data_IF_858946717950
#
_entry.id   IF_858946717950
#
_cell.length_a   1.000
_cell.length_b   1.000
_cell.length_c   1.000
_cell.angle_alpha   90.00
_cell.angle_beta   90.00
_cell.angle_gamma   90.00
#
_symmetry.space_group_name_H-M   'P 1'
#
loop_
_entity.id
_entity.type
_entity.pdbx_description
1 polymer ?
#
# COMPACT_ATOMS: atom_id res chain seq x y z
N UNK A 1 -23.55 -11.89 -10.18
CA UNK A 1 -23.06 -11.71 -8.94
C UNK A 1 -22.67 -10.53 -8.59
N UNK A 2 -22.35 -9.75 -7.40
CA UNK A 2 -22.18 -8.37 -7.17
C UNK A 2 -20.50 -8.20 -7.02
N UNK A 3 -19.86 -7.73 -7.34
CA UNK A 3 -18.12 -7.16 -8.13
C UNK A 3 -18.20 -6.33 -6.85
N UNK A 4 -17.14 -5.71 -6.54
CA UNK A 4 -16.43 -4.49 -5.91
C UNK A 4 -14.81 -4.59 -6.14
N UNK A 5 -14.64 -2.79 -6.17
CA UNK A 5 -13.48 -2.88 -6.40
C UNK A 5 -13.20 -1.75 -5.25
N UNK A 6 -12.06 -1.39 -4.75
CA UNK A 6 -11.47 -0.73 -3.34
C UNK A 6 -11.01 0.25 -3.04
N UNK A 7 -11.34 1.23 -3.22
CA UNK A 7 -10.24 2.91 -3.34
C UNK A 7 -9.66 2.66 -2.00
N UNK A 8 -8.17 3.29 -1.98
CA UNK A 8 -7.59 3.31 -0.75
C UNK A 8 -6.63 5.03 -1.14
N UNK A 9 -7.21 6.02 -0.16
CA UNK A 9 -6.66 7.37 -0.39
C UNK A 9 -6.16 7.80 0.59
N UNK A 10 -4.43 8.01 0.11
CA UNK A 10 -3.51 8.89 1.36
C UNK A 10 -3.54 10.03 1.13
N UNK A 11 -3.82 10.93 2.44
CA UNK A 11 -3.81 12.51 2.18
C UNK A 11 -2.39 13.06 3.08
N UNK A 12 -1.25 13.68 2.83
CA UNK A 12 -0.39 14.24 3.68
C UNK A 12 -0.73 16.00 3.64
N UNK A 13 -0.59 16.13 4.73
CA UNK A 13 -0.63 17.92 5.05
C UNK A 13 0.66 18.32 4.47
N UNK A 14 0.03 19.77 3.50
CA UNK A 14 1.05 20.36 2.96
C UNK A 14 2.77 20.55 3.32
N UNK A 15 2.55 20.89 4.49
CA UNK A 15 3.69 21.93 5.40
C UNK A 15 4.94 21.35 4.93
N UNK A 16 5.62 20.21 3.92
CA UNK A 16 6.45 20.54 3.32
C UNK A 16 6.47 18.86 2.63
N UNK A 17 7.06 18.89 1.77
CA UNK A 17 7.36 17.41 0.67
C UNK A 17 7.68 16.47 1.31
N UNK A 18 8.83 17.18 2.54
CA UNK A 18 9.48 16.26 3.38
C UNK A 18 9.60 16.46 4.65
N UNK A 19 9.31 15.73 5.83
CA UNK A 19 9.24 16.06 6.81
C UNK A 19 10.58 16.44 7.37
N UNK A 20 10.85 17.65 8.31
CA UNK A 20 11.86 18.81 8.54
C UNK A 20 12.13 18.59 10.00
N UNK A 21 11.32 17.48 10.49
CA UNK A 21 10.95 17.52 11.91
C UNK A 21 12.48 17.25 12.74
N UNK A 22 13.15 18.00 13.49
CA UNK A 22 14.16 17.20 14.00
C UNK A 22 13.91 16.20 15.18
N UNK A 23 14.28 15.30 15.30
CA UNK A 23 13.84 14.19 16.38
C UNK A 23 14.87 15.05 17.68
N UNK A 24 13.69 15.47 18.63
CA UNK A 24 14.11 15.35 20.10
C UNK A 24 14.72 14.71 20.61
N UNK A 25 15.95 14.24 20.31
CA UNK A 25 16.95 13.66 21.20
C UNK A 25 18.52 13.76 21.02
N UNK A 26 19.22 14.70 22.43
CA UNK A 26 20.77 14.82 22.77
C UNK A 26 20.95 13.69 22.10
N UNK A 27 21.76 14.05 21.41
CA UNK A 27 23.65 12.65 21.08
C UNK A 27 23.06 11.35 20.43
N UNK A 28 22.95 11.82 18.42
CA UNK A 28 23.82 10.96 17.75
C UNK A 28 23.68 11.75 16.49
N UNK A 29 24.38 12.00 15.43
CA UNK A 29 24.24 12.47 13.98
C UNK A 29 23.32 11.52 13.65
N UNK A 30 21.91 11.17 13.28
CA UNK A 30 20.96 10.80 12.90
C UNK A 30 20.59 11.55 11.22
N UNK A 31 20.87 11.05 9.81
CA UNK A 31 20.35 11.67 9.19
C UNK A 31 19.03 11.65 8.59
N UNK A 32 18.46 13.03 8.42
CA UNK A 32 17.34 13.42 8.37
C UNK A 32 16.61 11.97 7.29
N UNK A 33 15.09 11.45 7.54
CA UNK A 33 14.51 10.89 6.96
C UNK A 33 13.70 11.98 5.78
N UNK A 34 13.75 11.97 4.70
CA UNK A 34 13.45 12.27 3.45
C UNK A 34 12.25 11.68 2.75
N UNK A 35 11.10 11.69 3.27
CA UNK A 35 10.03 10.55 2.39
C UNK A 35 9.26 11.99 1.50
N UNK A 36 9.12 11.80 0.63
CA UNK A 36 8.32 12.76 -0.15
C UNK A 36 6.57 12.80 0.46
N UNK A 37 5.81 13.78 0.94
CA UNK A 37 4.72 14.37 1.25
C UNK A 37 4.03 13.79 -0.44
N UNK A 38 3.10 12.91 -0.66
CA UNK A 38 2.42 12.18 -2.37
C UNK A 38 1.23 12.10 -1.49
N UNK A 39 0.42 12.84 -1.95
CA UNK A 39 -1.01 12.48 -2.06
C UNK A 39 -1.42 11.46 -3.32
N UNK A 40 -2.29 10.32 -3.03
CA UNK A 40 -2.31 9.38 -3.28
C UNK A 40 -3.54 8.71 -3.51
N UNK A 41 -4.11 7.59 -4.15
CA UNK A 41 -5.10 6.68 -4.25
C UNK A 41 -4.78 4.98 -4.93
N UNK A 42 -4.72 4.51 -4.19
CA UNK A 42 -5.12 3.04 -4.78
C UNK A 42 -6.21 2.71 -5.02
N UNK A 43 -5.98 1.84 -6.45
CA UNK A 43 -6.99 1.34 -6.43
C UNK A 43 -6.73 -0.55 -6.50
N UNK A 44 -7.43 -1.68 -5.78
CA UNK A 44 -7.37 -3.07 -5.06
C UNK A 44 -8.85 -3.23 -6.11
N UNK A 45 -8.23 -4.78 -6.28
CA UNK A 45 -9.18 -5.45 -6.70
C UNK A 45 -8.85 -7.15 -6.56
N UNK A 46 -10.06 -8.13 -6.88
CA UNK A 46 -9.53 -9.41 -6.75
C UNK A 46 -10.57 -10.08 -7.37
N UNK A 47 -10.55 -10.55 -8.59
CA UNK A 47 -11.48 -10.53 -9.99
C UNK A 47 -11.07 -12.38 -10.14
N UNK A 48 -11.83 -12.58 -10.59
CA UNK A 48 -12.01 -14.07 -10.89
C UNK A 48 -10.74 -14.26 -12.55
N UNK A 49 -9.51 -13.93 -12.44
CA UNK A 49 -8.65 -14.51 -13.24
C UNK A 49 -7.19 -13.83 -12.88
N UNK A 50 -7.83 -12.51 -12.26
CA UNK A 50 -6.67 -11.54 -11.99
C UNK A 50 -6.87 -10.46 -11.12
N UNK A 51 -5.83 -10.11 -10.05
CA UNK A 51 -6.00 -9.40 -8.96
C UNK A 51 -5.77 -8.15 -9.70
N UNK A 52 -5.88 -6.83 -9.48
CA UNK A 52 -5.37 -5.53 -9.61
C UNK A 52 -4.97 -4.42 -8.34
N UNK A 53 -3.71 -3.61 -8.75
CA UNK A 53 -3.31 -2.88 -7.93
C UNK A 53 -2.92 -2.04 -8.88
N UNK A 54 -3.83 -0.72 -8.49
CA UNK A 54 -2.76 0.85 -9.29
C UNK A 54 -2.81 2.10 -8.30
N UNK A 55 -1.39 2.45 -8.34
CA UNK A 55 -1.42 3.73 -7.55
C UNK A 55 -1.34 4.84 -8.65
N UNK A 56 -2.22 5.76 -7.99
CA UNK A 56 -1.88 7.42 -8.77
C UNK A 56 -1.94 8.21 -7.68
N UNK A 57 -1.36 9.30 -8.45
CA UNK A 57 -1.17 10.77 -7.86
C UNK A 57 -2.65 11.68 -7.94
N UNK A 58 -3.17 12.17 -6.69
CA UNK A 58 -4.16 12.71 -6.68
C UNK A 58 -3.96 14.42 -6.30
N UNK A 59 -4.16 14.98 -7.31
CA UNK A 59 -3.58 16.59 -7.36
C UNK A 59 -4.59 17.25 -5.87
N UNK A 60 -5.16 18.63 -6.10
CA UNK A 60 -5.83 19.07 -5.09
C UNK A 60 -7.08 18.79 -5.30
N UNK A 61 -7.86 18.07 -5.89
CA UNK A 61 -8.81 17.02 -5.49
C UNK A 61 -8.72 16.29 -4.69
N UNK A 62 -8.50 16.33 -3.46
CA UNK A 62 -8.21 15.10 -1.98
C UNK A 62 -9.62 14.18 -1.73
N UNK A 63 -10.26 14.23 -3.23
CA UNK A 63 -11.31 13.11 -3.12
C UNK A 63 -11.53 11.87 -3.95
N UNK A 64 -11.95 10.85 -3.60
CA UNK A 64 -11.86 9.32 -4.30
C UNK A 64 -12.74 9.61 -5.58
N UNK A 65 -12.60 8.88 -6.85
CA UNK A 65 -13.12 8.83 -8.00
C UNK A 65 -14.37 9.26 -8.42
N UNK A 66 -14.97 10.47 -8.73
CA UNK A 66 -16.56 10.24 -8.94
C UNK A 66 -16.94 9.23 -10.04
N UNK A 67 -18.11 8.98 -10.18
CA UNK A 67 -19.15 7.90 -10.92
C UNK A 67 -20.18 8.83 -11.84
N UNK A 68 -20.32 8.21 -12.57
CA UNK A 68 -21.14 9.04 -13.61
C UNK A 68 -22.24 8.31 -14.00
N UNK A 69 -23.53 9.13 -13.77
CA UNK A 69 -24.61 8.83 -14.01
C UNK A 69 -25.08 7.73 -15.07
N UNK A 70 -25.43 6.41 -14.71
CA UNK A 70 -25.64 5.48 -15.53
C UNK A 70 -24.41 4.15 -15.77
N UNK A 71 -23.12 4.58 -14.89
CA UNK A 71 -22.04 3.92 -14.95
C UNK A 71 -22.58 2.52 -13.47
N UNK A 72 -23.90 2.32 -13.26
CA UNK A 72 -23.98 1.66 -12.75
C UNK A 72 -23.16 0.77 -11.71
N UNK A 73 -22.40 1.77 -10.56
CA UNK A 73 -21.65 1.56 -9.92
C UNK A 73 -22.57 2.48 -8.54
N UNK A 74 -21.94 1.95 -7.56
CA UNK A 74 -22.55 2.01 -6.11
C UNK A 74 -21.29 2.04 -5.28
N UNK A 75 -21.32 3.34 -4.39
CA UNK A 75 -20.48 3.75 -3.60
C UNK A 75 -20.50 3.32 -2.28
N UNK A 76 -19.49 2.97 -1.03
CA UNK A 76 -20.01 3.01 0.38
C UNK A 76 -20.22 4.15 0.87
N UNK A 77 -21.00 4.73 1.92
CA UNK A 77 -20.96 5.64 3.00
C UNK A 77 -19.46 6.25 3.33
N UNK A 78 -18.99 7.21 3.01
CA UNK A 78 -18.02 8.07 3.68
C UNK A 78 -17.35 7.65 5.09
N UNK A 79 -16.24 7.00 5.14
CA UNK A 79 -15.60 6.84 6.51
C UNK A 79 -15.74 8.20 7.36
N UNK A 80 -16.39 7.87 9.10
CA UNK A 80 -16.18 9.31 9.27
C UNK A 80 -14.82 9.09 10.21
N UNK A 81 -13.88 9.44 9.74
CA UNK A 81 -12.67 9.55 10.22
C UNK A 81 -11.57 10.63 10.17
N UNK A 82 -10.50 11.54 10.93
CA UNK A 82 -9.89 12.02 10.73
C UNK A 82 -8.72 11.74 10.64
N UNK A 83 -8.93 10.25 10.22
CA UNK A 83 -7.48 10.34 9.28
C UNK A 83 -6.80 9.96 8.20
N UNK A 84 -5.32 10.35 8.31
CA UNK A 84 -4.82 10.62 6.78
C UNK A 84 -5.19 10.25 5.45
N UNK A 85 -5.59 8.65 5.81
CA UNK A 85 -6.29 7.42 4.88
C UNK A 85 -7.60 6.85 5.40
N UNK A 86 -7.67 7.24 4.08
CA UNK A 86 -9.66 6.95 3.71
C UNK A 86 -9.66 5.49 2.82
N UNK A 87 -10.74 4.45 3.52
CA UNK A 87 -11.14 3.35 2.06
C UNK A 87 -12.68 3.96 1.62
N UNK A 88 -12.85 3.37 0.56
CA UNK A 88 -14.25 3.06 0.13
C UNK A 88 -14.18 2.19 -1.07
N UNK A 89 -15.19 1.50 -0.93
CA UNK A 89 -15.83 0.76 -1.85
C UNK A 89 -16.68 0.54 -2.94
N UNK A 90 -16.20 0.27 -4.68
CA UNK A 90 -17.20 0.64 -5.77
C UNK A 90 -17.68 -0.60 -5.93
N UNK A 91 -18.92 -1.27 -5.99
CA UNK A 91 -19.99 -2.16 -6.19
C UNK A 91 -20.94 -2.07 -7.34
N UNK A 92 -21.02 -2.95 -8.36
CA UNK A 92 -21.56 -3.01 -8.93
C UNK A 92 -22.67 -4.86 -9.27
N UNK A 93 -23.99 -4.65 -9.36
CA UNK A 93 -24.62 -5.70 -10.09
C UNK A 93 -24.26 -6.04 -11.52
N UNK A 94 -24.24 -5.44 -11.99
CA UNK A 94 -23.74 -5.92 -13.91
C UNK A 94 -22.49 -6.04 -14.32
N UNK A 95 -21.35 -5.04 -13.16
CA UNK A 95 -20.06 -5.02 -14.06
C UNK A 95 -19.10 -6.15 -13.30
N UNK A 96 -17.59 -6.67 -13.80
CA UNK A 96 -16.90 -6.89 -12.88
C UNK A 96 -16.07 -5.86 -12.61
N UNK A 97 -15.41 -6.53 -11.32
CA UNK A 97 -14.26 -5.68 -10.73
C UNK A 97 -13.25 -5.20 -11.75
N UNK A 98 -12.82 -5.74 -12.91
CA UNK A 98 -12.06 -5.09 -13.58
C UNK A 98 -12.96 -3.95 -14.93
N UNK A 99 -14.17 -4.38 -14.90
CA UNK A 99 -14.66 -3.11 -15.35
C UNK A 99 -15.27 -1.64 -14.72
N UNK A 100 -14.68 -2.34 -13.51
CA UNK A 100 -14.92 -0.82 -12.01
C UNK A 100 -14.04 -0.58 -12.39
N UNK A 101 -12.59 -0.52 -12.08
CA UNK A 101 -11.82 -0.30 -12.18
C UNK A 101 -11.24 0.30 -13.45
N UNK A 102 -11.51 0.01 -15.02
CA UNK A 102 -11.60 0.47 -15.99
C UNK A 102 -12.41 2.12 -15.65
N UNK A 103 -13.41 2.02 -15.93
CA UNK A 103 -14.22 3.28 -15.49
C UNK A 103 -13.76 4.17 -14.59
N UNK A 104 -13.01 3.67 -13.00
CA UNK A 104 -12.92 4.68 -12.06
C UNK A 104 -11.10 5.22 -12.82
N UNK A 105 -10.10 4.32 -13.59
CA UNK A 105 -8.78 4.85 -13.69
C UNK A 105 -9.20 5.75 -15.19
N UNK A 106 -10.07 5.95 -16.01
CA UNK A 106 -10.63 6.51 -16.55
C UNK A 106 -10.92 7.90 -16.26
N UNK A 107 -11.50 8.32 -15.00
CA UNK A 107 -11.99 9.46 -14.95
C UNK A 107 -10.79 10.26 -13.67
N UNK A 108 -9.28 9.24 -13.46
CA UNK A 108 -8.31 9.61 -13.02
C UNK A 108 -7.56 10.34 -14.38
N UNK A 109 -6.38 11.05 -14.07
CA UNK A 109 -5.60 12.14 -14.97
C UNK A 109 -4.66 10.34 -15.62
N UNK A 110 -4.63 10.31 -17.02
CA UNK A 110 -4.13 9.43 -17.69
C UNK A 110 -2.33 9.35 -17.34
N UNK A 111 -1.75 10.76 -16.87
CA UNK A 111 -0.58 10.88 -16.51
C UNK A 111 -0.27 11.00 -14.88
N UNK A 112 -1.25 10.45 -14.14
CA UNK A 112 -1.33 10.25 -12.73
C UNK A 112 -0.67 8.97 -12.15
N UNK A 113 -0.34 7.99 -13.14
CA UNK A 113 0.47 6.79 -12.69
C UNK A 113 1.28 7.07 -11.26
N UNK A 114 1.19 6.73 -10.41
CA UNK A 114 2.47 7.18 -9.36
C UNK A 114 3.84 6.04 -9.49
N UNK A 115 5.06 7.00 -9.77
CA UNK A 115 5.98 6.94 -10.05
C UNK A 115 7.15 7.43 -8.30
N UNK A 116 7.48 6.83 -7.90
CA UNK A 116 8.65 7.50 -7.15
C UNK A 116 9.52 8.36 -7.45
N UNK A 117 9.29 10.30 -6.99
CA UNK A 117 9.81 11.23 -7.85
C UNK A 117 11.67 11.20 -7.96
N UNK A 118 11.82 11.63 -9.23
CA UNK A 118 12.77 11.39 -8.57
C UNK A 118 13.63 13.21 -8.41
N UNK A 119 14.48 13.41 -7.38
CA UNK A 119 14.71 14.35 -6.95
C UNK A 119 15.28 15.58 -7.52
N UNK A 120 14.08 16.74 -7.60
CA UNK A 120 14.52 17.99 -8.41
C UNK A 120 15.36 19.59 -7.65
N UNK A 121 16.29 19.41 -7.67
CA UNK A 121 16.45 21.15 -7.00
C UNK A 121 16.34 21.29 -4.94
N UNK A 122 17.63 21.81 -5.09
CA UNK A 122 18.80 21.86 -3.56
C UNK A 122 19.48 20.61 -3.34
N UNK A 123 20.35 20.72 -2.65
CA UNK A 123 21.09 19.70 -1.86
C UNK A 123 20.77 18.81 -1.12
N UNK A 124 19.99 18.20 -1.36
CA UNK A 124 19.39 17.15 -0.54
C UNK A 124 20.05 15.92 -0.29
N UNK A 125 20.07 15.13 0.87
CA UNK A 125 20.63 14.12 1.07
C UNK A 125 20.76 12.84 0.32
N UNK A 126 19.67 12.86 -0.56
CA UNK A 126 20.25 11.44 -1.44
C UNK A 126 21.18 11.93 -2.70
N UNK A 127 21.33 13.41 -3.14
CA UNK A 127 22.04 13.94 -3.99
C UNK A 127 23.23 13.57 -3.59
N UNK A 128 23.67 14.16 -2.73
CA UNK A 128 24.81 14.04 -1.72
C UNK A 128 25.13 12.67 -1.51
N UNK A 129 24.29 11.91 -1.57
CA UNK A 129 24.81 10.34 -1.82
C UNK A 129 25.01 9.51 -2.94
N UNK A 130 24.48 10.26 -3.88
CA UNK A 130 24.13 9.86 -5.27
C UNK A 130 25.72 10.25 -6.14
N UNK A 131 26.10 11.36 -5.61
CA UNK A 131 27.40 12.18 -5.92
C UNK A 131 28.56 11.71 -5.69
N UNK A 132 28.14 10.92 -4.00
CA UNK A 132 29.43 9.48 -3.76
C UNK A 132 29.64 9.12 -4.37
N UNK A 133 28.50 7.93 -4.25
CA UNK A 133 28.56 6.66 -5.07
C UNK A 133 29.19 6.84 -6.34
N UNK A 134 28.91 7.98 -7.49
CA UNK A 134 29.48 8.34 -8.21
C UNK A 134 30.67 8.65 -8.08
N UNK A 135 31.07 9.25 -7.53
CA UNK A 135 32.66 9.77 -6.89
C UNK A 135 33.43 8.14 -7.19
N UNK A 136 32.98 7.13 -5.80
CA UNK A 136 33.56 5.57 -5.61
C UNK A 136 33.62 5.20 -7.15
N UNK A 137 32.40 5.09 -7.93
CA UNK A 137 32.33 4.20 -9.19
C UNK A 137 33.15 5.25 -10.37
N UNK A 138 33.09 6.10 -10.84
CA UNK A 138 33.98 6.81 -11.33
C UNK A 138 35.70 6.92 -11.20
N UNK A 139 35.84 6.87 -9.94
CA UNK A 139 37.56 6.60 -9.56
C UNK A 139 37.65 5.14 -9.63
N UNK A 140 36.90 4.40 -10.10
CA UNK A 140 36.87 2.84 -10.31
C UNK A 140 37.24 2.38 -11.37
N UNK A 141 36.76 2.97 -12.32
CA UNK A 141 36.13 2.48 -14.02
C UNK A 141 38.06 3.17 -14.03
N UNK A 142 38.81 3.62 -13.35
CA UNK A 142 40.27 3.52 -13.65
C UNK A 142 41.17 2.88 -13.71
N UNK A 143 40.75 1.74 -13.29
CA UNK A 143 41.20 0.26 -12.43
C UNK A 143 40.65 -0.86 -13.05
N UNK A 144 41.50 -1.51 -14.02
CA UNK A 144 41.06 -2.61 -14.93
C UNK A 144 39.45 -2.68 -14.96
N UNK A 145 38.92 -2.86 -16.04
CA UNK A 145 37.33 -2.87 -16.66
C UNK A 145 37.39 -3.84 -15.95
N UNK A 146 37.51 -5.24 -14.99
CA UNK A 146 36.79 -6.75 -15.45
C UNK A 146 35.84 -6.77 -14.51
N UNK A 147 36.31 -6.24 -13.07
CA UNK A 147 35.54 -6.56 -11.88
C UNK A 147 34.60 -5.89 -11.53
N UNK A 148 33.11 -6.07 -11.53
CA UNK A 148 31.77 -4.96 -11.42
C UNK A 148 31.75 -5.08 -9.97
N UNK A 149 32.75 -3.85 -9.36
CA UNK A 149 32.77 -3.23 -7.91
C UNK A 149 31.88 -2.89 -7.22
N UNK A 150 31.72 -3.19 -5.88
CA UNK A 150 30.65 -3.23 -4.99
C UNK A 150 30.93 -2.02 -4.13
N UNK A 151 30.03 -0.86 -4.45
CA UNK A 151 30.16 0.19 -3.60
C UNK A 151 29.48 -0.26 -1.88
N UNK A 152 30.17 -0.21 -0.84
CA UNK A 152 29.97 -0.56 0.60
C UNK A 152 29.51 0.92 0.60
N UNK A 153 27.65 0.93 0.97
CA UNK A 153 27.17 2.23 1.81
C UNK A 153 28.51 3.34 2.65
N UNK A 154 28.25 4.19 2.19
CA UNK A 154 29.53 5.36 3.01
C UNK A 154 28.43 5.81 4.41
N UNK A 155 29.13 6.32 5.15
CA UNK A 155 28.56 7.20 6.35
C UNK A 155 27.95 8.66 6.07
N UNK A 156 27.93 9.00 4.49
CA UNK A 156 27.07 9.87 3.78
C UNK A 156 25.59 10.06 3.48
N UNK A 157 25.40 8.34 3.31
CA UNK A 157 24.35 7.96 2.76
C UNK A 157 23.39 7.21 3.97
N UNK A 158 22.42 8.00 4.37
CA UNK A 158 21.92 6.98 4.87
C UNK A 158 20.69 5.98 4.49
N UNK A 159 20.26 4.72 5.05
CA UNK A 159 19.46 3.81 4.51
C UNK A 159 17.98 3.97 3.91
N UNK A 160 17.24 5.09 4.21
CA UNK A 160 16.35 6.24 3.76
C UNK A 160 17.23 6.56 1.92
N UNK A 161 18.45 6.80 1.75
CA UNK A 161 19.06 7.90 0.74
C UNK A 161 19.15 6.58 -0.20
N UNK A 162 19.49 5.86 0.20
CA UNK A 162 20.18 4.15 -0.48
C UNK A 162 18.93 3.37 -1.08
N UNK A 163 17.65 3.01 -0.25
CA UNK A 163 16.91 2.80 -1.00
C UNK A 163 15.79 3.89 -1.57
N UNK A 164 15.97 5.00 -1.31
CA UNK A 164 15.31 6.35 -2.40
C UNK A 164 16.03 6.10 -3.37
N UNK A 165 17.16 6.22 -3.49
CA UNK A 165 17.84 5.91 -4.73
C UNK A 165 17.84 4.59 -5.82
N UNK A 166 17.22 3.58 -5.12
CA UNK A 166 17.41 2.56 -6.20
C UNK A 166 15.53 2.53 -6.34
N UNK A 167 14.89 2.89 -5.88
CA UNK A 167 13.49 3.13 -6.29
C UNK A 167 13.53 4.48 -7.37
N UNK A 168 13.99 5.46 -7.23
CA UNK A 168 14.53 5.59 -8.75
C UNK A 168 15.56 5.69 -9.81
N UNK A 169 15.68 4.37 -9.73
CA UNK A 169 16.47 3.58 -10.65
C UNK A 169 17.85 4.31 -10.78
N UNK A 170 18.57 4.75 -9.94
CA UNK A 170 19.64 5.77 -10.08
C UNK A 170 20.72 4.37 -9.63
N UNK A 171 20.60 3.49 -8.46
CA UNK A 171 21.44 2.67 -8.21
C UNK A 171 20.43 0.97 -8.14
N UNK A 172 21.29 0.12 -8.23
CA UNK A 172 21.28 -1.31 -7.63
C UNK A 172 21.52 -1.81 -6.18
N UNK A 173 20.49 -2.48 -5.47
CA UNK A 173 20.71 -2.69 -4.13
C UNK A 173 20.98 -4.48 -4.41
N UNK A 174 22.64 -5.15 -3.94
CA UNK A 174 22.99 -6.52 -3.76
C UNK A 174 23.07 -6.82 -2.07
N UNK A 175 22.95 -8.11 -2.40
CA UNK A 175 23.43 -8.32 -0.56
C UNK A 175 21.80 -9.07 -0.17
N UNK A 176 22.09 -9.10 1.44
CA UNK A 176 20.51 -9.62 2.47
C UNK A 176 19.50 -8.35 2.47
N UNK A 177 19.65 -6.99 2.10
CA UNK A 177 18.80 -6.05 2.13
C UNK A 177 18.22 -5.85 0.35
N UNK A 178 19.01 -6.59 -0.51
CA UNK A 178 18.07 -6.20 -1.74
C UNK A 178 16.21 -6.34 -1.92
N UNK A 179 16.01 -7.29 -1.18
CA UNK A 179 13.96 -7.38 -1.05
C UNK A 179 13.98 -6.65 -0.68
N UNK A 180 14.21 -5.14 -0.09
CA UNK A 180 13.72 -3.33 0.22
C UNK A 180 13.67 -2.64 -0.86
N UNK A 181 14.18 -3.21 -2.02
CA UNK A 181 13.90 -2.47 -3.21
C UNK A 181 14.00 -2.66 -4.35
N UNK A 182 13.94 -2.70 -5.77
CA UNK A 182 13.17 -2.90 -6.80
C UNK A 182 14.78 -3.37 -7.16
N UNK A 183 14.50 -4.22 -7.93
CA UNK A 183 15.31 -5.12 -9.07
C UNK A 183 15.69 -4.07 -10.29
N UNK A 184 17.02 -3.38 -9.95
CA UNK A 184 17.34 -2.56 -11.44
C UNK A 184 18.50 -3.07 -11.92
N UNK A 185 18.77 -2.68 -13.35
CA UNK A 185 19.79 -2.75 -14.10
C UNK A 185 21.53 -2.84 -13.41
N UNK A 186 21.79 -4.16 -13.70
CA UNK A 186 23.69 -4.28 -13.10
C UNK A 186 24.14 -3.92 -13.92
N UNK A 187 23.85 -2.96 -14.71
CA UNK A 187 24.37 -1.69 -15.58
C UNK A 187 25.14 -0.47 -14.47
N UNK A 188 24.13 -0.21 -13.41
CA UNK A 188 23.68 0.68 -12.27
C UNK A 188 25.03 0.67 -11.44
N UNK A 189 25.39 1.34 -10.60
CA UNK A 189 26.46 1.42 -9.58
C UNK A 189 25.65 0.10 -8.60
N UNK A 190 26.78 -0.65 -7.98
CA UNK A 190 26.20 -1.70 -7.42
C UNK A 190 26.58 -1.27 -5.92
N UNK A 191 25.59 -1.45 -4.74
CA UNK A 191 25.62 -0.69 -3.88
C UNK A 191 25.41 -1.95 -2.53
N UNK A 192 25.79 -1.86 -1.36
CA UNK A 192 25.69 -2.84 -0.31
C UNK A 192 25.54 -1.91 0.81
N UNK A 193 24.74 -2.42 2.10
CA UNK A 193 24.92 -1.80 3.32
C UNK A 193 25.85 -2.18 4.05
N UNK A 194 26.42 -1.09 4.23
CA UNK A 194 27.19 -1.32 5.75
C UNK A 194 26.63 -1.59 7.37
N UNK A 195 25.30 -1.08 7.00
CA UNK A 195 25.18 -1.22 8.36
C UNK A 195 23.43 -2.11 8.57
N UNK A 196 22.69 -2.42 9.78
CA UNK A 196 21.41 -3.17 9.69
C UNK A 196 20.59 -2.19 9.10
N UNK A 197 19.85 -2.48 8.28
CA UNK A 197 18.28 -1.97 7.70
C UNK A 197 17.72 -2.41 8.11
N UNK A 198 16.85 -1.14 9.54
CA UNK A 198 15.43 -1.36 10.10
C UNK A 198 14.07 -0.74 9.36
N UNK A 199 13.29 -1.32 9.77
CA UNK A 199 12.54 -0.72 8.30
C UNK A 199 11.65 0.73 8.84
N UNK A 200 11.78 0.29 10.39
CA UNK A 200 11.51 2.24 11.21
C UNK A 200 12.38 3.57 10.99
N UNK A 201 13.56 2.77 10.29
CA UNK A 201 14.40 4.06 9.90
C UNK A 201 13.83 4.60 8.12
N UNK A 202 13.26 3.82 7.52
CA UNK A 202 12.55 3.71 6.28
C UNK A 202 10.72 4.48 6.44
N UNK A 203 10.63 4.15 7.16
CA UNK A 203 9.24 4.87 7.20
C UNK A 203 8.87 5.63 8.32
N UNK A 204 7.97 7.00 8.38
CA UNK A 204 7.16 7.32 9.17
C UNK A 204 6.15 6.79 10.32
N UNK A 205 5.66 7.28 10.82
CA UNK A 205 4.75 7.15 11.56
C UNK A 205 2.99 7.57 10.68
N UNK A 206 3.37 8.62 10.04
CA UNK A 206 2.04 8.71 9.13
C UNK A 206 1.39 7.46 7.60
N UNK A 207 3.07 6.76 7.27
CA UNK A 207 2.88 5.65 6.47
C UNK A 207 2.70 4.87 6.82
N UNK A 208 2.67 4.24 8.06
CA UNK A 208 2.19 2.88 9.13
C UNK A 208 0.59 3.17 8.98
N UNK A 209 -0.02 2.83 7.85
CA UNK A 209 -1.06 2.62 7.87
C UNK A 209 -1.99 1.25 8.67
N UNK A 210 -1.39 0.51 9.22
CA UNK A 210 -2.52 -0.84 9.77
C UNK A 210 -0.89 -1.76 10.52
N UNK A 211 -1.43 -2.37 11.46
CA UNK A 211 -0.46 -3.43 11.77
C UNK A 211 -1.93 -4.68 12.52
N UNK A 212 -1.19 -5.98 12.26
CA UNK A 212 -1.92 -6.96 12.69
C UNK A 212 -0.91 -8.04 13.32
N UNK A 213 -1.35 -8.94 14.62
CA UNK A 213 -0.66 -9.71 15.09
C UNK A 213 -1.58 -11.01 15.96
N UNK A 214 -0.98 -12.11 15.67
CA UNK A 214 -1.59 -13.67 15.66
C UNK A 214 -0.34 -14.23 16.28
N UNK A 215 -0.34 -14.99 16.99
CA UNK A 215 0.45 -16.51 17.26
C UNK A 215 1.80 -15.87 17.03
N UNK A 216 2.04 -14.56 16.96
CA UNK A 216 4.12 -14.58 16.96
C UNK A 216 4.06 -14.31 15.76
N UNK A 217 3.54 -13.88 14.86
CA UNK A 217 3.45 -13.41 13.58
C UNK A 217 3.17 -11.59 13.64
N UNK A 218 3.82 -10.80 13.07
CA UNK A 218 3.40 -9.50 13.20
C UNK A 218 3.61 -9.07 11.71
N UNK A 219 2.06 -8.39 11.28
CA UNK A 219 2.09 -8.05 10.18
C UNK A 219 1.89 -6.27 9.80
N UNK A 220 2.70 -5.46 8.74
CA UNK A 220 2.06 -4.27 8.56
C UNK A 220 2.05 -3.51 7.71
N UNK A 221 0.77 -3.33 7.31
CA UNK A 221 0.54 -2.09 5.92
C UNK A 221 1.32 -1.20 6.09
N UNK A 222 2.52 -1.13 4.92
CA UNK A 222 2.85 0.60 5.16
C UNK A 222 2.67 1.27 3.41
N UNK A 223 2.94 2.51 3.83
CA UNK A 223 3.11 3.45 2.84
C UNK A 223 4.44 3.82 2.22
N UNK A 224 5.23 2.36 2.12
CA UNK A 224 6.95 2.26 1.56
C UNK A 224 6.96 3.08 -0.19
N UNK A 225 7.67 4.13 -0.20
CA UNK A 225 8.42 4.72 -0.68
C UNK A 225 7.15 5.09 -2.43
N UNK A 226 5.47 5.52 -1.65
CA UNK A 226 4.50 6.13 -2.43
C UNK A 226 3.87 4.99 -2.77
N UNK A 227 4.00 4.02 -2.76
CA UNK A 227 3.05 2.03 -2.72
C UNK A 227 2.35 1.81 -1.63
N UNK A 228 1.74 1.31 -1.49
CA UNK A 228 1.27 -0.11 -0.21
C UNK A 228 2.45 -1.38 -0.40
N UNK A 229 2.98 -1.44 0.89
CA UNK A 229 3.76 -3.36 1.29
C UNK A 229 3.23 -3.33 2.16
N UNK A 230 3.09 -4.77 2.38
CA UNK A 230 2.98 -5.91 3.02
C UNK A 230 4.55 -6.14 3.96
N UNK A 231 4.93 -6.18 4.68
CA UNK A 231 5.67 -6.42 5.83
C UNK A 231 5.94 -7.41 6.94
N UNK A 232 6.55 -8.41 7.18
CA UNK A 232 6.23 -9.42 7.86
C UNK A 232 7.45 -9.59 8.93
N UNK A 233 7.02 -10.09 9.90
CA UNK A 233 8.49 -10.36 10.97
C UNK A 233 7.61 -11.68 11.84
N UNK A 234 8.40 -12.57 12.23
CA UNK A 234 8.14 -13.35 13.03
C UNK A 234 8.85 -14.11 14.32
N UNK A 235 8.66 -14.47 15.27
CA UNK A 235 9.10 -14.44 16.37
C UNK A 235 9.83 -13.63 17.43
N UNK A 236 11.11 -13.98 17.83
CA UNK A 236 11.87 -12.47 18.07
C UNK A 236 13.02 -11.69 16.90
N UNK A 237 12.47 -12.04 15.54
CA UNK A 237 13.33 -11.05 14.45
C UNK A 237 12.83 -9.75 14.78
N UNK A 238 14.25 -9.10 14.43
CA UNK A 238 13.56 -7.85 14.75
C UNK A 238 13.37 -7.25 13.45
N UNK A 239 14.03 -7.64 11.84
CA UNK A 239 13.84 -7.65 11.14
C UNK A 239 12.68 -7.69 10.24
N UNK A 240 11.84 -6.86 9.40
CA UNK A 240 10.60 -6.54 8.79
C UNK A 240 10.91 -7.03 7.35
N UNK A 241 10.34 -8.11 6.76
CA UNK A 241 10.36 -8.81 5.50
C UNK A 241 9.61 -8.33 4.56
N UNK A 242 9.35 -7.95 3.54
CA UNK A 242 8.65 -7.33 2.64
C UNK A 242 7.99 -8.62 1.62
N UNK A 243 6.49 -9.23 2.01
CA UNK A 243 5.55 -9.90 1.36
C UNK A 243 5.33 -9.49 0.15
N UNK A 244 5.10 -8.27 -0.07
CA UNK A 244 4.16 -8.05 -1.42
C UNK A 244 5.85 -7.84 -2.33
N UNK A 245 5.32 -7.66 -3.75
CA UNK A 245 6.53 -7.86 -4.67
C UNK A 245 6.85 -6.27 -4.33
N UNK A 246 7.69 -5.50 -4.66
CA UNK A 246 8.57 -4.73 -5.05
C UNK A 246 8.64 -4.34 -6.11
N UNK A 247 8.98 -5.46 -7.26
CA UNK A 247 9.48 -5.60 -8.80
C UNK A 247 8.08 -5.25 -9.23
N UNK A 248 6.79 -5.73 -9.73
CA UNK A 248 5.80 -5.92 -9.92
C UNK A 248 4.75 -5.17 -9.16
N UNK A 249 4.23 -4.38 -8.64
CA UNK A 249 3.45 -4.17 -7.44
C UNK A 249 2.09 -4.18 -7.97
N UNK A 250 1.39 -4.37 -9.47
CA UNK A 250 0.44 -4.66 -9.90
C UNK A 250 -0.05 -6.01 -9.79
N UNK A 251 0.72 -6.57 -9.69
CA UNK A 251 0.28 -7.99 -8.62
C UNK A 251 -0.01 -7.94 -6.95
N UNK A 252 -0.03 -7.24 -6.17
CA UNK A 252 -0.15 -7.18 -4.96
C UNK A 252 -1.29 -6.96 -3.78
N UNK A 253 -2.40 -6.37 -5.45
CA UNK A 253 -3.69 -6.12 -5.01
C UNK A 253 -4.71 -7.39 -4.53
N UNK A 254 -4.33 -8.65 -4.85
CA UNK A 254 -5.17 -9.23 -3.94
C UNK A 254 -4.39 -10.32 -2.35
N UNK A 255 -3.54 -9.57 -2.55
CA UNK A 255 -2.43 -9.69 -0.90
C UNK A 255 -2.80 -8.71 -0.22
N UNK A 256 -2.64 -7.58 -0.55
CA UNK A 256 -3.16 -6.54 0.14
C UNK A 256 -4.78 -6.67 0.35
N UNK A 257 -5.86 -6.44 -0.27
CA UNK A 257 -6.93 -7.25 -0.17
C UNK A 257 -7.37 -7.88 0.81
N UNK A 258 -7.02 -8.96 0.83
CA UNK A 258 -6.70 -9.81 1.84
C UNK A 258 -6.44 -9.74 3.19
N UNK A 259 -5.33 -8.99 3.19
CA UNK A 259 -4.89 -8.45 4.56
C UNK A 259 -5.89 -7.65 5.22
N UNK A 260 -6.43 -6.51 4.01
CA UNK A 260 -7.47 -5.88 4.89
C UNK A 260 -8.77 -6.30 5.01
N UNK A 261 -9.35 -7.06 3.98
CA UNK A 261 -10.43 -8.32 4.51
C UNK A 261 -10.61 -9.26 5.58
N UNK A 262 -9.39 -10.12 5.58
CA UNK A 262 -9.29 -11.48 6.67
C UNK A 262 -8.57 -11.08 7.79
N UNK A 263 -7.42 -10.35 7.98
CA UNK A 263 -6.82 -9.82 9.08
C UNK A 263 -7.48 -8.95 9.42
N UNK A 264 -7.76 -7.30 9.25
CA UNK A 264 -7.91 -6.47 9.91
C UNK A 264 -9.51 -6.25 9.80
N UNK A 265 -10.23 -7.48 9.18
CA UNK A 265 -11.63 -7.39 8.67
C UNK A 265 -12.35 -5.74 8.43
N UNK A 266 -12.06 -4.94 7.94
CA UNK A 266 -12.39 -3.26 7.48
C UNK A 266 -13.48 -3.72 6.62
N UNK A 267 -14.15 -4.43 5.88
CA UNK A 267 -15.24 -5.14 5.14
C UNK A 267 -16.09 -5.63 5.63
N UNK A 268 -16.17 -5.90 6.59
CA UNK A 268 -16.82 -6.76 7.71
C UNK A 268 -18.29 -7.01 7.47
N UNK A 269 -18.56 -5.30 7.74
CA UNK A 269 -20.37 -4.88 7.21
C UNK A 269 -20.78 -5.22 5.22
N UNK A 270 -19.51 -4.59 4.79
CA UNK A 270 -20.24 -4.86 3.55
C UNK A 270 -20.41 -6.38 3.12
N UNK A 271 -19.12 -7.24 3.86
CA UNK A 271 -19.58 -8.81 3.44
C UNK A 271 -20.73 -9.09 3.78
N UNK A 272 -20.99 -9.04 4.83
CA UNK A 272 -22.12 -9.34 5.74
C UNK A 272 -23.31 -8.90 4.80
N UNK A 273 -23.75 -7.60 4.20
CA UNK A 273 -24.32 -7.26 3.27
C UNK A 273 -24.51 -7.99 1.83
N UNK A 274 -23.35 -8.78 1.59
CA UNK A 274 -23.29 -8.83 0.17
C UNK A 274 -23.49 -11.04 0.35
N UNK A 275 -23.11 -11.14 1.62
CA UNK A 275 -23.40 -12.54 1.59
C UNK A 275 -25.01 -12.76 1.90
N UNK A 276 -25.85 -11.51 2.25
CA UNK A 276 -27.38 -12.17 2.82
C UNK A 276 -28.12 -11.86 0.92
N UNK A 277 -27.60 -11.93 -0.15
CA UNK A 277 -27.63 -11.68 -1.55
C UNK A 277 -26.87 -13.05 -2.13
N UNK A 278 -26.14 -13.69 -1.99
CA UNK A 278 -25.63 -14.63 -2.56
C UNK A 278 -26.37 -16.32 -1.85
N UNK A 279 -26.86 -16.47 -0.58
CA UNK A 279 -27.60 -16.85 0.03
C UNK A 279 -28.73 -17.58 -0.64
N UNK A 280 -30.04 -16.61 -0.73
CA UNK A 280 -30.97 -17.09 -1.64
C UNK A 280 -30.90 -17.56 -2.44
N UNK A 281 -29.57 -17.45 -3.24
CA UNK A 281 -29.82 -17.60 -4.90
C UNK A 281 -29.20 -19.53 -5.48
N UNK A 282 -28.44 -19.62 -4.12
CA UNK A 282 -27.56 -21.27 -4.11
C UNK A 282 -28.83 -22.22 -3.61
N UNK A 283 -29.70 -21.24 -2.53
CA UNK A 283 -31.03 -22.69 -2.26
C UNK A 283 -32.48 -22.74 -3.33
N UNK A 284 -32.65 -21.54 -4.03
CA UNK A 284 -33.59 -21.06 -4.65
C UNK A 284 -33.13 -21.70 -6.26
N UNK A 285 -32.30 -21.92 -6.82
CA UNK A 285 -31.79 -22.27 -7.89
C UNK A 285 -31.84 -23.84 -7.85
N UNK A 286 -31.61 -24.71 -6.67
CA UNK A 286 -31.30 -26.20 -6.44
C UNK A 286 -32.72 -26.67 -6.34
N UNK A 287 -34.45 -25.63 -6.28
CA UNK A 287 -35.75 -26.46 -5.66
C UNK A 287 -36.05 -26.28 -6.98
N UNK A 288 -36.00 -25.17 -8.05
CA UNK A 288 -36.76 -24.98 -8.94
C UNK A 288 -36.73 -25.53 -10.42
N UNK A 289 -38.09 -25.69 -11.31
CA UNK A 289 -38.21 -26.24 -12.38
C UNK A 289 -37.65 -25.40 -13.65
N UNK A 290 -36.77 -25.52 -14.61
CA UNK A 290 -36.42 -25.11 -15.23
C UNK A 290 -37.44 -24.43 -16.45
N UNK A 291 -38.33 -23.96 -15.85
CA UNK A 291 -39.49 -23.04 -17.19
C UNK A 291 -40.00 -21.44 -16.44
N UNK A 292 -39.11 -20.95 -15.27
CA UNK A 292 -39.67 -19.56 -15.12
C UNK A 292 -38.68 -18.58 -14.91
N UNK A 293 -38.15 -17.95 -15.89
CA UNK A 293 -37.35 -17.32 -16.52
C UNK A 293 -37.65 -16.07 -15.97
N UNK A 294 -38.10 -15.33 -14.74
CA UNK A 294 -38.39 -14.30 -14.27
C UNK A 294 -37.10 -13.38 -14.08
N UNK A 295 -36.96 -12.79 -15.11
CA UNK A 295 -35.47 -12.08 -14.84
C UNK A 295 -35.34 -10.47 -14.52
N UNK A 296 -37.03 -9.79 -14.79
CA UNK A 296 -37.15 -8.55 -14.32
C UNK A 296 -37.23 -8.60 -12.98
N UNK A 297 -37.55 -9.29 -12.00
CA UNK A 297 -37.30 -9.58 -10.33
C UNK A 297 -35.82 -9.73 -10.09
N UNK A 298 -35.00 -10.07 -10.46
CA UNK A 298 -33.49 -10.58 -10.26
C UNK A 298 -32.84 -8.91 -10.23
N UNK A 299 -33.10 -8.24 -11.24
CA UNK A 299 -32.86 -6.87 -11.01
C UNK A 299 -32.97 -5.94 -9.90
N UNK A 300 -34.52 -5.66 -9.37
CA UNK A 300 -34.90 -5.20 -8.67
C UNK A 300 -34.24 -5.31 -7.04
N UNK A 301 -33.85 -6.71 -6.74
CA UNK A 301 -33.14 -6.87 -5.34
C UNK A 301 -31.66 -6.31 -5.46
N UNK A 302 -31.11 -6.86 -6.61
CA UNK A 302 -29.73 -6.49 -6.77
C UNK A 302 -29.31 -4.97 -6.39
N UNK A 303 -30.29 -3.92 -7.38
CA UNK A 303 -30.47 -2.73 -6.84
C UNK A 303 -30.33 -2.45 -5.33
N UNK A 304 -32.25 -3.08 -4.51
CA UNK A 304 -31.79 -2.51 -3.33
C UNK A 304 -30.92 -3.01 -2.21
N UNK A 305 -30.37 -4.21 -3.03
CA UNK A 305 -28.83 -4.45 -2.09
C UNK A 305 -28.06 -2.87 -2.39
N UNK A 306 -28.04 -2.87 -3.43
CA UNK A 306 -26.76 -1.66 -3.59
C UNK A 306 -27.25 -0.53 -3.12
N UNK A 307 -28.61 0.24 -3.03
CA UNK A 307 -28.93 1.34 -2.08
C UNK A 307 -28.34 1.18 -0.15
N UNK A 308 -28.86 -0.54 -0.14
CA UNK A 308 -28.34 -0.78 1.41
C UNK A 308 -26.85 -0.62 1.56
N UNK A 309 -25.80 -1.25 0.85
CA UNK A 309 -24.41 -0.78 0.70
C UNK A 309 -23.99 0.44 0.57
N UNK A 310 -24.76 1.45 -0.35
CA UNK A 310 -24.62 2.63 -0.44
C UNK A 310 -24.26 3.37 1.04
N UNK A 311 -25.13 2.90 2.31
CA UNK A 311 -25.20 3.26 3.32
C UNK A 311 -24.08 2.69 4.42
N UNK A 312 -23.03 1.55 4.03
CA UNK A 312 -22.72 1.37 4.90
C UNK A 312 -20.99 1.93 4.49
N UNK A 313 -20.43 2.15 5.91
CA UNK A 313 -19.21 2.81 6.10
C UNK A 313 -18.37 1.62 6.82
N UNK A 314 -17.11 1.81 6.13
CA UNK A 314 -15.92 0.97 5.91
C UNK A 314 -15.37 0.91 7.68
N UNK A 315 -14.77 -0.10 8.27
CA UNK A 315 -14.17 0.37 9.50
C UNK A 315 -12.74 0.86 9.45
N UNK A 316 -12.51 2.00 10.27
CA UNK A 316 -11.07 2.70 9.73
C UNK A 316 -9.86 1.42 11.29
N UNK A 317 -9.37 1.46 10.06
CA UNK A 317 -7.93 0.86 11.09
C UNK A 317 -7.29 1.42 12.54
N UNK A 318 -7.16 0.47 13.28
CA UNK A 318 -6.66 1.33 14.47
C UNK A 318 -5.34 1.73 14.07
N UNK A 319 -5.11 3.03 14.94
CA UNK A 319 -3.67 3.77 14.89
C UNK A 319 -2.97 2.99 15.26
N UNK A 320 -1.84 2.87 14.35
CA UNK A 320 -0.59 2.14 15.07
C UNK A 320 0.50 3.20 15.09
N UNK A 321 1.23 3.26 16.28
CA UNK A 321 2.69 4.54 16.29
C UNK A 321 3.94 3.53 15.80
N UNK A 322 4.72 3.98 15.24
CA UNK A 322 6.08 3.90 14.96
C UNK A 322 6.69 3.07 15.58
N UNK A 323 6.93 3.32 16.83
CA UNK A 323 7.30 2.50 18.16
C UNK A 323 6.76 1.22 17.66
N UNK A 324 5.45 0.31 17.04
CA UNK A 324 5.30 -1.08 17.04
C UNK A 324 6.40 -1.70 16.02
N UNK A 325 6.89 -0.73 15.27
CA UNK A 325 7.97 -1.45 14.44
C UNK A 325 9.35 -1.81 15.73
N UNK A 326 9.90 -1.05 16.51
CA UNK A 326 11.08 -1.43 16.98
C UNK A 326 10.29 -2.25 18.29
N UNK A 327 9.49 -2.47 18.90
CA UNK A 327 9.54 -2.90 19.71
C UNK A 327 8.92 -4.84 19.55
N UNK A 328 9.66 -5.59 20.61
CA UNK A 328 9.55 -7.14 20.96
C UNK A 328 8.02 -7.83 21.14
N UNK A 329 7.84 -8.31 20.23
CA UNK A 329 6.43 -9.51 20.77
C UNK A 329 6.03 -9.21 21.99
N UNK A 330 4.57 -8.59 22.36
CA UNK A 330 3.88 -8.46 23.25
C UNK A 330 4.00 -7.73 24.17
N UNK A 331 4.36 -6.27 23.77
CA UNK A 331 4.60 -5.11 24.90
C UNK A 331 3.57 -4.10 24.24
N UNK A 332 2.88 -4.08 23.27
CA UNK A 332 1.89 -3.24 22.96
C UNK A 332 0.53 -4.12 23.35
N UNK A 333 -0.52 -3.70 24.44
CA UNK A 333 -1.64 -3.89 24.14
C UNK A 333 -2.51 -3.18 23.62
N UNK A 334 -2.58 -3.89 22.21
CA UNK A 334 -3.64 -3.50 21.40
C UNK A 334 -5.05 -4.08 21.84
N UNK A 335 -5.87 -3.11 22.16
CA UNK A 335 -7.11 -2.75 23.28
C UNK A 335 -7.32 -4.29 23.18
N UNK A 336 -7.83 -4.67 24.41
CA UNK A 336 -8.32 -6.24 24.51
C UNK A 336 -9.77 -6.79 23.91
N UNK A 337 -10.73 -4.82 23.08
CA UNK A 337 -11.39 -5.06 22.00
C UNK A 337 -11.38 -5.71 20.94
N UNK A 338 -9.76 -6.54 20.77
CA UNK A 338 -9.91 -7.62 19.54
C UNK A 338 -9.80 -8.93 20.31
N UNK A 339 -9.78 -9.47 21.23
CA UNK A 339 -9.54 -10.58 21.54
C UNK A 339 -10.78 -11.22 22.01
N UNK A 340 -12.19 -11.06 21.96
CA UNK A 340 -13.09 -11.72 22.02
C UNK A 340 -13.92 -11.42 20.84
N UNK A 341 -13.44 -12.01 19.39
CA UNK A 341 -14.94 -12.24 18.48
C UNK A 341 -14.49 -13.97 18.05
N UNK A 342 -14.44 -14.60 18.94
CA UNK A 342 -14.07 -16.29 18.86
C UNK A 342 -15.64 -16.87 19.19
N UNK A 343 -16.34 -17.05 17.81
CA UNK A 343 -17.23 -18.45 17.42
C UNK A 343 -18.38 -18.59 16.63
#
# INVERSE_FOLDING_TARGET
MISCTFALIFLTTPDNIYDKSPLEAPNKFKPWKQVPHLNRLVLLSDGYKRSFYGAYKIGDNEGFPGIQVGDDIFMTADQKTDSPAKLRAYCSPTLSSTEIVEILSRNLDPNSKFYYPKLEGHELSPEKCLKAIHKEWDGIGNKNALQKQIITQSSTCSNSDIIGLAFQGEISIIGDYNRYAPSNNLELPLVTFENTLELENLVSDRQLYAAWEMNGSQMVLVWYYGQLHLFKRSGKDKLWWPVTDLNNPEKNGAMILSFLRNRLRLFYELDKQLERYTWPQAFTDFLRPASDHNQSNKSGHAYKLMAEISQVALRVPAKVPILYLSLSMGHFPVSREIMECSF
#
